data_IF_084784334074
#
_entry.id   IF_084784334074
#
_cell.length_a   1.000
_cell.length_b   1.000
_cell.length_c   1.000
_cell.angle_alpha   90.00
_cell.angle_beta   90.00
_cell.angle_gamma   90.00
#
_symmetry.space_group_name_H-M   'P 1'
#
loop_
_entity.id
_entity.type
_entity.pdbx_description
1 polymer ?
#
# COMPACT_ATOMS: atom_id res chain seq x y z
N UNK A 1 -43.49 -26.22 -63.37
CA UNK A 1 -42.63 -26.96 -62.47
C UNK A 1 -41.89 -26.20 -61.98
N UNK A 2 -41.49 -25.73 -60.06
CA UNK A 2 -40.35 -25.35 -59.82
C UNK A 2 -39.38 -24.47 -60.32
N UNK A 3 -39.22 -23.43 -60.30
CA UNK A 3 -37.65 -22.63 -58.77
C UNK A 3 -37.02 -23.40 -58.90
N UNK A 4 -35.57 -22.68 -58.58
CA UNK A 4 -35.16 -21.56 -58.30
C UNK A 4 -33.78 -21.44 -58.51
N UNK A 5 -33.29 -20.78 -59.28
CA UNK A 5 -32.07 -20.27 -59.51
C UNK A 5 -31.83 -19.47 -58.60
N UNK A 6 -31.04 -19.71 -57.26
CA UNK A 6 -31.11 -18.68 -56.16
C UNK A 6 -30.10 -17.47 -56.79
N UNK A 7 -30.22 -16.21 -57.29
CA UNK A 7 -28.92 -15.91 -57.19
C UNK A 7 -29.43 -14.80 -55.71
N UNK A 8 -28.29 -14.95 -55.89
CA UNK A 8 -27.28 -13.90 -54.57
C UNK A 8 -28.08 -12.82 -54.95
N UNK A 9 -29.20 -12.07 -53.99
CA UNK A 9 -28.86 -10.77 -53.91
C UNK A 9 -28.49 -10.99 -52.21
N UNK A 10 -27.49 -10.19 -51.98
CA UNK A 10 -26.49 -9.88 -51.08
C UNK A 10 -27.46 -8.84 -50.15
N UNK A 11 -28.40 -9.82 -49.21
CA UNK A 11 -28.96 -9.47 -47.86
C UNK A 11 -27.91 -8.17 -47.47
N UNK A 12 -28.24 -7.27 -47.36
CA UNK A 12 -26.90 -6.00 -47.25
C UNK A 12 -27.48 -6.00 -45.14
N UNK A 13 -27.41 -6.93 -44.69
CA UNK A 13 -27.95 -6.96 -42.99
C UNK A 13 -27.51 -5.76 -42.64
N UNK A 14 -28.37 -4.86 -42.60
CA UNK A 14 -28.10 -3.52 -41.93
C UNK A 14 -27.09 -3.71 -39.92
N UNK A 15 -25.66 -3.49 -40.60
CA UNK A 15 -24.60 -3.43 -39.40
C UNK A 15 -25.40 -2.54 -37.94
N UNK A 16 -25.97 -3.82 -37.26
CA UNK A 16 -27.05 -3.08 -36.34
C UNK A 16 -26.37 -2.26 -35.38
N UNK A 17 -27.38 -1.45 -34.30
CA UNK A 17 -27.22 0.18 -33.64
C UNK A 17 -26.15 -0.73 -32.50
N UNK A 18 -25.61 -1.64 -32.13
CA UNK A 18 -24.67 -2.22 -31.03
C UNK A 18 -23.20 -2.10 -31.25
N UNK A 19 -22.84 -2.39 -32.72
CA UNK A 19 -21.77 -1.87 -33.30
C UNK A 19 -21.32 -0.26 -33.05
N UNK A 20 -22.21 0.48 -33.66
CA UNK A 20 -22.37 2.03 -33.39
C UNK A 20 -22.26 2.56 -31.80
N UNK A 21 -23.27 1.32 -30.73
CA UNK A 21 -22.89 1.30 -29.49
C UNK A 21 -21.24 1.05 -28.74
N UNK A 22 -20.75 0.00 -29.18
CA UNK A 22 -19.53 0.00 -28.67
C UNK A 22 -18.55 0.41 -29.41
N UNK A 23 -18.54 1.32 -31.00
CA UNK A 23 -18.01 2.35 -31.28
C UNK A 23 -17.69 3.37 -30.54
N UNK A 24 -18.64 4.00 -30.46
CA UNK A 24 -19.34 5.25 -29.47
C UNK A 24 -18.55 5.24 -27.50
N UNK A 25 -18.77 4.01 -27.13
CA UNK A 25 -18.52 3.67 -26.14
C UNK A 25 -16.65 3.86 -25.88
N UNK A 26 -16.22 3.42 -27.15
CA UNK A 26 -14.66 3.00 -27.08
C UNK A 26 -13.94 4.53 -27.71
N UNK A 27 -15.08 5.68 -27.89
CA UNK A 27 -14.56 6.65 -28.49
C UNK A 27 -14.69 8.18 -27.34
N UNK A 28 -16.06 7.48 -26.95
CA UNK A 28 -16.53 8.64 -26.19
C UNK A 28 -15.35 9.26 -25.24
N UNK A 29 -14.35 10.25 -25.46
CA UNK A 29 -13.92 10.99 -24.32
C UNK A 29 -14.42 12.05 -23.72
N UNK A 30 -15.61 12.12 -23.57
CA UNK A 30 -16.42 13.24 -22.95
C UNK A 30 -16.57 13.18 -21.21
N UNK A 31 -16.40 14.65 -20.19
CA UNK A 31 -16.78 14.24 -18.97
C UNK A 31 -18.40 13.50 -18.49
N UNK A 32 -18.84 13.10 -17.89
CA UNK A 32 -20.06 12.77 -17.35
C UNK A 32 -20.36 14.17 -16.26
N UNK A 33 -19.10 14.72 -15.60
CA UNK A 33 -19.81 15.89 -14.49
C UNK A 33 -17.73 16.15 -14.08
N UNK A 34 -18.03 17.26 -14.03
CA UNK A 34 -17.06 18.19 -13.45
C UNK A 34 -16.98 19.26 -12.27
N UNK A 35 -16.82 19.27 -10.86
CA UNK A 35 -17.45 19.67 -10.18
C UNK A 35 -15.91 20.18 -9.21
N UNK A 36 -15.74 21.26 -8.50
CA UNK A 36 -14.97 21.96 -7.89
C UNK A 36 -15.55 22.41 -6.28
N UNK A 37 -14.78 21.37 -5.31
CA UNK A 37 -15.18 21.66 -4.25
C UNK A 37 -15.18 22.64 -3.66
N UNK A 38 -16.58 23.61 -3.24
CA UNK A 38 -16.99 25.27 -2.58
C UNK A 38 -16.70 26.03 -3.88
N UNK A 39 -16.96 25.66 -4.86
CA UNK A 39 -16.03 27.03 -5.97
C UNK A 39 -17.38 26.54 -7.20
N UNK A 40 -18.13 27.53 -7.94
CA UNK A 40 -19.11 27.53 -8.82
C UNK A 40 -18.61 27.41 -9.93
N UNK A 41 -18.65 27.01 -11.39
CA UNK A 41 -18.23 27.18 -12.44
C UNK A 41 -18.63 28.23 -12.97
N UNK A 42 -18.30 28.53 -13.78
CA UNK A 42 -19.11 29.58 -15.45
C UNK A 42 -18.52 28.94 -16.40
N UNK A 43 -19.40 28.68 -17.20
CA UNK A 43 -20.71 28.49 -16.73
C UNK A 43 -20.72 27.13 -16.26
N UNK A 44 -21.92 26.77 -15.54
CA UNK A 44 -22.18 25.55 -15.24
C UNK A 44 -22.10 24.37 -16.29
N UNK A 45 -21.28 23.03 -15.71
CA UNK A 45 -21.13 21.93 -15.80
C UNK A 45 -22.01 21.38 -17.34
N UNK A 46 -21.08 21.65 -18.49
CA UNK A 46 -22.02 20.82 -19.46
C UNK A 46 -20.87 20.32 -20.75
N UNK A 47 -21.48 18.45 -20.97
CA UNK A 47 -20.16 17.79 -21.40
C UNK A 47 -19.79 18.14 -22.67
N UNK A 48 -20.55 19.12 -23.61
CA UNK A 48 -19.85 19.82 -24.73
C UNK A 48 -19.16 21.22 -24.53
N UNK A 49 -19.02 21.74 -23.16
CA UNK A 49 -17.95 23.28 -23.15
C UNK A 49 -17.09 22.54 -22.75
N UNK A 50 -16.00 23.00 -22.76
CA UNK A 50 -14.34 22.60 -22.61
C UNK A 50 -13.76 23.59 -21.98
N UNK A 51 -14.11 24.70 -21.57
CA UNK A 51 -13.62 26.18 -21.10
C UNK A 51 -14.78 26.36 -20.03
N UNK A 52 -14.05 26.93 -18.87
CA UNK A 52 -14.62 26.75 -17.51
C UNK A 52 -13.95 28.32 -16.92
N UNK A 53 -14.84 29.23 -15.92
CA UNK A 53 -13.91 29.54 -15.35
C UNK A 53 -14.53 29.95 -14.04
N UNK A 54 -13.73 30.06 -13.10
CA UNK A 54 -14.02 30.48 -11.70
C UNK A 54 -13.42 31.16 -10.68
N UNK A 55 -14.16 31.62 -9.20
CA UNK A 55 -13.16 32.80 -8.71
C UNK A 55 -13.55 31.97 -7.45
N UNK A 56 -12.28 32.09 -6.34
CA UNK A 56 -11.92 31.92 -5.23
C UNK A 56 -11.16 32.79 -4.33
N UNK A 57 -11.80 32.55 -2.81
CA UNK A 57 -10.28 33.27 -2.14
C UNK A 57 -9.47 32.09 -1.40
N UNK A 58 -9.91 30.70 -1.69
CA UNK A 58 -9.40 29.25 -0.99
C UNK A 58 -8.19 29.30 -1.85
N UNK A 59 -7.12 28.90 -0.67
CA UNK A 59 -5.63 28.62 -1.10
C UNK A 59 -5.17 27.36 -1.97
N UNK A 60 -6.50 26.34 -1.54
CA UNK A 60 -6.45 24.83 -2.97
C UNK A 60 -7.93 25.00 -3.44
N UNK A 61 -8.32 24.32 -4.08
CA UNK A 61 -9.60 23.38 -4.75
C UNK A 61 -9.20 22.09 -4.92
N UNK A 62 -10.32 21.69 -4.80
CA UNK A 62 -10.14 19.66 -4.77
C UNK A 62 -11.18 20.13 -6.60
N UNK A 63 -10.29 19.61 -7.59
CA UNK A 63 -11.28 19.11 -8.60
C UNK A 63 -11.35 17.80 -8.68
N UNK A 64 -13.15 17.31 -8.91
CA UNK A 64 -14.05 16.07 -9.05
C UNK A 64 -14.14 16.15 -10.46
N UNK A 65 -14.53 14.49 -11.34
CA UNK A 65 -15.06 14.51 -12.64
C UNK A 65 -15.23 13.26 -12.61
N UNK A 66 -15.97 12.88 -13.34
CA UNK A 66 -16.22 11.48 -14.05
C UNK A 66 -16.43 11.16 -15.61
N UNK A 67 -15.67 10.25 -15.99
CA UNK A 67 -15.88 10.34 -17.50
C UNK A 67 -17.30 9.61 -17.81
N UNK A 68 -17.76 9.86 -19.11
CA UNK A 68 -18.85 9.83 -19.41
C UNK A 68 -19.05 7.48 -20.19
N UNK A 69 -17.74 7.67 -20.02
CA UNK A 69 -17.67 6.56 -20.57
C UNK A 69 -16.59 5.35 -19.81
N UNK A 70 -17.32 3.94 -19.11
CA UNK A 70 -16.54 3.18 -18.21
C UNK A 70 -15.37 2.77 -18.40
N UNK A 71 -15.03 2.68 -19.72
CA UNK A 71 -13.90 2.80 -20.62
C UNK A 71 -12.57 3.82 -20.49
N UNK A 72 -13.31 4.76 -20.68
CA UNK A 72 -12.03 5.98 -20.42
C UNK A 72 -11.28 6.41 -19.58
N UNK A 73 -9.96 7.20 -19.47
CA UNK A 73 -9.11 7.28 -18.42
C UNK A 73 -9.37 8.80 -18.16
N UNK A 74 -9.42 8.93 -17.14
CA UNK A 74 -9.00 10.69 -16.47
C UNK A 74 -7.72 11.24 -16.06
N UNK A 75 -7.23 12.30 -16.54
CA UNK A 75 -6.14 12.80 -15.48
C UNK A 75 -6.61 14.16 -15.55
N UNK A 76 -5.76 15.40 -14.84
CA UNK A 76 -5.95 16.41 -14.54
C UNK A 76 -7.37 16.70 -12.85
N UNK A 77 -7.53 15.40 -12.67
CA UNK A 77 -8.53 15.52 -11.42
C UNK A 77 -7.55 15.67 -10.34
N UNK A 78 -8.08 15.59 -8.61
CA UNK A 78 -7.34 16.34 -7.80
C UNK A 78 -7.05 17.50 -6.89
N UNK A 79 -6.39 18.05 -5.92
CA UNK A 79 -6.43 19.07 -4.89
C UNK A 79 -5.49 20.28 -5.91
N UNK A 80 -5.42 21.15 -6.19
CA UNK A 80 -4.36 22.03 -6.78
C UNK A 80 -4.45 23.24 -5.58
N UNK A 81 -2.95 23.65 -5.46
CA UNK A 81 -2.67 24.58 -4.67
C UNK A 81 -2.66 25.93 -5.70
N UNK A 82 -3.43 27.09 -5.39
CA UNK A 82 -3.61 28.09 -6.02
C UNK A 82 -2.54 29.66 -5.77
N UNK A 83 -1.99 30.01 -6.97
CA UNK A 83 -1.54 31.28 -6.72
C UNK A 83 -2.81 32.36 -6.80
N UNK A 84 -1.65 33.63 -6.52
CA UNK A 84 -2.38 34.80 -6.06
C UNK A 84 -3.01 35.19 -7.92
N UNK A 85 -3.92 35.31 -8.38
CA UNK A 85 -4.92 35.52 -9.80
C UNK A 85 -4.83 34.27 -10.41
N UNK A 86 -4.71 34.13 -11.86
CA UNK A 86 -4.97 33.31 -12.92
C UNK A 86 -4.20 32.03 -12.90
N UNK A 87 -4.87 31.05 -12.26
CA UNK A 87 -4.64 29.50 -12.15
C UNK A 87 -5.15 28.94 -13.67
N UNK A 88 -4.45 28.12 -14.47
CA UNK A 88 -5.21 26.99 -15.15
C UNK A 88 -4.97 25.61 -15.37
N UNK A 89 -6.15 24.87 -14.90
CA UNK A 89 -6.12 23.63 -14.59
C UNK A 89 -6.75 22.68 -16.03
N UNK A 90 -6.07 21.85 -16.01
CA UNK A 90 -6.31 20.44 -17.54
C UNK A 90 -7.09 19.71 -17.03
N UNK A 91 -8.53 19.13 -17.46
CA UNK A 91 -9.22 18.01 -16.87
C UNK A 91 -8.79 17.30 -18.33
N UNK A 92 -8.31 15.97 -18.38
CA UNK A 92 -7.93 15.44 -20.11
C UNK A 92 -8.42 13.77 -19.32
N UNK A 93 -9.46 13.65 -20.53
CA UNK A 93 -10.47 12.38 -20.62
C UNK A 93 -9.73 11.73 -22.16
N UNK A 94 -8.84 10.39 -21.98
CA UNK A 94 -8.57 9.60 -22.72
C UNK A 94 -9.49 8.38 -23.12
N UNK A 95 -9.89 7.94 -23.83
CA UNK A 95 -11.21 7.47 -24.42
C UNK A 95 -10.23 6.08 -25.13
N UNK A 96 -11.00 4.78 -24.60
CA UNK A 96 -9.81 3.32 -25.34
C UNK A 96 -9.57 3.06 -26.51
N UNK A 97 -10.11 3.86 -28.19
CA UNK A 97 -9.44 3.90 -29.08
C UNK A 97 -8.56 5.60 -28.78
N UNK A 98 -7.69 6.12 -27.89
CA UNK A 98 -6.81 6.64 -27.86
C UNK A 98 -7.47 8.02 -28.14
N UNK A 99 -8.25 8.42 -28.82
CA UNK A 99 -8.95 9.67 -28.69
C UNK A 99 -9.43 10.47 -27.19
N UNK A 100 -9.07 11.74 -27.57
CA UNK A 100 -8.93 12.53 -25.93
C UNK A 100 -9.46 14.03 -26.19
N UNK A 101 -10.59 14.74 -25.29
CA UNK A 101 -10.86 15.61 -24.70
C UNK A 101 -9.86 16.23 -23.73
N UNK A 102 -10.15 17.70 -23.81
CA UNK A 102 -8.97 18.36 -22.56
C UNK A 102 -10.65 19.63 -22.35
N UNK A 103 -10.36 19.54 -20.75
CA UNK A 103 -11.43 20.91 -20.41
C UNK A 103 -10.70 21.30 -19.54
N UNK A 104 -10.36 23.02 -19.79
CA UNK A 104 -9.81 24.06 -19.07
C UNK A 104 -10.50 24.66 -18.12
N UNK A 105 -9.40 24.35 -17.51
CA UNK A 105 -10.49 25.16 -15.89
C UNK A 105 -9.71 26.56 -15.71
N UNK A 106 -9.93 28.09 -15.96
CA UNK A 106 -9.21 29.24 -15.36
C UNK A 106 -10.04 29.09 -14.19
N UNK A 107 -9.34 29.51 -12.97
CA UNK A 107 -9.43 29.73 -11.68
C UNK A 107 -8.80 30.77 -11.07
N UNK A 108 -9.72 31.99 -11.23
CA UNK A 108 -9.39 33.53 -10.43
C UNK A 108 -9.52 33.18 -9.15
N UNK A 109 -7.80 32.84 -8.52
CA UNK A 109 -7.89 33.28 -7.02
C UNK A 109 -7.74 34.86 -6.70
N UNK A 110 -8.71 35.21 -6.15
CA UNK A 110 -9.31 36.63 -5.75
C UNK A 110 -8.27 36.82 -4.12
N UNK A 111 -6.83 37.60 -4.26
CA UNK A 111 -6.58 38.19 -3.22
C UNK A 111 -7.75 38.92 -2.22
N UNK A 112 -7.89 39.14 -0.57
CA UNK A 112 -8.64 40.03 -0.22
C UNK A 112 -8.09 41.31 -1.05
N UNK A 113 -9.16 42.19 -1.00
CA UNK A 113 -8.75 42.91 -1.76
C UNK A 113 -8.41 44.24 -0.79
N UNK A 114 -6.80 44.16 -0.47
CA UNK A 114 -5.93 44.85 0.56
C UNK A 114 -6.70 45.83 1.52
N UNK A 115 -7.32 45.42 2.61
CA UNK A 115 -6.72 45.68 4.09
C UNK A 115 -6.10 45.09 4.41
N UNK A 116 -4.61 45.39 4.24
CA UNK A 116 -3.31 45.05 4.79
C UNK A 116 -3.12 43.65 5.26
N UNK A 117 -4.25 43.02 4.96
CA UNK A 117 -4.07 41.18 5.56
C UNK A 117 -4.12 40.46 4.47
N UNK A 118 -2.64 39.46 4.60
CA UNK A 118 -2.17 38.52 3.50
C UNK A 118 -2.95 37.36 4.67
N UNK A 119 -4.02 36.20 3.98
CA UNK A 119 -4.60 34.94 5.01
C UNK A 119 -3.94 34.66 6.35
N UNK A 120 -4.45 35.29 7.07
CA UNK A 120 -3.22 34.92 8.82
C UNK A 120 -2.83 33.46 8.50
N UNK A 121 -1.30 33.52 8.52
CA UNK A 121 -0.92 31.84 8.77
C UNK A 121 -1.50 31.09 9.51
N UNK A 122 -2.08 30.14 8.81
CA UNK A 122 -2.68 29.22 10.04
C UNK A 122 -1.71 28.30 11.00
N UNK A 123 -1.42 28.12 12.07
CA UNK A 123 -0.63 28.12 13.43
C UNK A 123 -1.03 26.86 14.18
N UNK A 124 -0.28 25.86 14.39
CA UNK A 124 -0.52 24.86 15.00
C UNK A 124 0.41 24.78 16.13
N UNK A 125 0.27 24.01 17.02
CA UNK A 125 0.92 23.71 18.02
C UNK A 125 1.33 22.62 18.58
N UNK A 126 2.38 21.98 18.60
CA UNK A 126 3.08 20.98 18.53
C UNK A 126 3.95 20.37 20.14
N UNK A 127 4.03 19.71 21.06
CA UNK A 127 5.20 19.63 21.84
C UNK A 127 5.23 21.39 22.27
N UNK A 128 4.31 22.43 22.77
CA UNK A 128 4.46 23.67 23.15
C UNK A 128 5.61 24.11 22.04
N UNK A 129 5.59 24.26 21.13
CA UNK A 129 6.01 24.87 20.09
C UNK A 129 5.01 24.90 18.94
N UNK A 130 5.03 26.41 18.82
CA UNK A 130 3.90 26.55 17.74
C UNK A 130 5.01 26.68 15.63
N UNK A 131 4.66 26.28 15.46
CA UNK A 131 4.44 25.98 13.70
C UNK A 131 3.64 26.59 12.88
N UNK A 132 4.01 27.50 11.93
CA UNK A 132 3.39 27.72 10.73
C UNK A 132 3.22 26.70 9.55
N UNK A 133 1.76 26.96 9.34
CA UNK A 133 1.39 25.70 7.97
C UNK A 133 2.19 26.34 7.04
N UNK A 134 2.73 25.64 5.99
CA UNK A 134 3.11 26.46 4.31
C UNK A 134 2.11 25.93 3.34
N UNK A 135 2.15 27.14 2.88
CA UNK A 135 0.76 27.14 1.56
C UNK A 135 1.66 26.44 0.42
N UNK A 136 2.68 27.00 0.20
CA UNK A 136 3.31 27.25 -0.93
C UNK A 136 3.69 25.91 -1.33
N UNK A 137 3.77 24.73 -1.57
CA UNK A 137 4.38 23.87 -1.77
C UNK A 137 5.08 23.05 -2.92
N UNK A 138 5.54 24.48 -3.77
CA UNK A 138 5.80 24.52 -5.41
C UNK A 138 7.50 24.38 -4.99
N UNK A 139 8.00 23.99 -4.22
CA UNK A 139 9.69 23.67 -4.27
C UNK A 139 10.04 22.61 -2.98
N UNK A 140 8.48 22.01 -2.44
CA UNK A 140 8.94 21.07 -1.66
C UNK A 140 8.72 20.00 -2.42
N UNK A 141 9.67 18.62 -2.25
CA UNK A 141 9.93 17.33 -2.61
C UNK A 141 8.87 16.32 -1.97
N UNK A 142 8.05 15.60 -2.55
CA UNK A 142 6.85 15.24 -1.49
C UNK A 142 7.05 13.69 -1.21
N UNK A 143 7.19 13.27 -0.29
CA UNK A 143 7.34 11.51 -0.39
C UNK A 143 6.64 10.67 -1.40
N UNK A 144 7.00 9.87 -2.38
CA UNK A 144 6.39 8.77 -3.10
C UNK A 144 5.08 8.56 -2.42
N UNK A 145 4.34 8.44 -3.40
CA UNK A 145 2.71 7.97 -2.96
C UNK A 145 2.11 8.69 -2.23
N UNK A 146 2.51 10.01 -2.40
CA UNK A 146 1.74 10.90 -1.50
C UNK A 146 0.86 11.99 -2.74
N UNK A 147 -0.43 12.61 -3.07
CA UNK A 147 -0.78 13.56 -3.47
C UNK A 147 -1.01 14.32 -2.66
N UNK A 148 -1.25 15.48 -3.30
CA UNK A 148 -2.12 16.86 -2.56
C UNK A 148 -3.76 16.54 -1.99
N UNK A 149 -3.77 17.46 -1.08
CA UNK A 149 -5.32 16.85 -0.07
C UNK A 149 -5.26 18.17 0.86
N UNK A 150 -6.97 18.42 0.55
CA UNK A 150 -7.02 19.30 1.75
C UNK A 150 -7.79 18.52 3.14
N UNK A 151 -6.96 19.45 4.29
CA UNK A 151 -7.84 18.69 5.77
C UNK A 151 -7.86 20.11 6.25
N UNK A 152 -8.91 20.11 7.47
CA UNK A 152 -9.15 21.39 8.65
C UNK A 152 -8.05 21.10 9.44
N UNK A 153 -7.45 22.07 10.02
CA UNK A 153 -6.53 22.24 11.42
C UNK A 153 -6.85 23.63 11.69
N UNK A 154 -7.10 22.88 13.00
CA UNK A 154 -8.18 24.76 14.07
C UNK A 154 -9.47 25.60 13.15
N UNK A 155 -9.90 24.27 12.70
CA UNK A 155 -11.15 25.13 11.67
C UNK A 155 -11.02 25.83 10.53
N UNK A 156 -9.55 25.65 9.70
CA UNK A 156 -9.33 26.50 8.42
C UNK A 156 -8.71 25.28 7.79
N UNK A 157 -9.43 25.17 6.49
CA UNK A 157 -9.03 24.51 5.07
C UNK A 157 -7.35 24.87 5.19
N UNK A 158 -6.35 23.44 4.76
CA UNK A 158 -5.47 23.79 4.68
C UNK A 158 -4.57 22.75 3.36
N UNK A 159 -3.84 23.17 3.06
CA UNK A 159 -3.28 21.93 1.83
C UNK A 159 -2.32 20.98 3.19
N UNK A 160 -2.75 19.55 2.43
CA UNK A 160 -1.89 18.14 3.06
C UNK A 160 -2.02 17.87 2.12
N UNK A 161 -0.71 16.71 2.32
CA UNK A 161 -0.65 15.60 1.50
C UNK A 161 -1.12 14.34 2.25
N UNK A 162 -1.88 13.20 1.38
CA UNK A 162 -2.34 12.26 1.67
C UNK A 162 -2.05 10.60 0.87
N UNK A 163 -1.66 10.08 1.67
CA UNK A 163 -0.96 8.64 1.00
C UNK A 163 -1.97 7.93 0.41
N UNK A 164 -1.93 7.60 -0.99
CA UNK A 164 -3.02 7.12 -1.75
C UNK A 164 -3.55 6.25 -1.67
N UNK A 165 -2.87 4.77 -1.27
CA UNK A 165 -3.73 3.90 -0.38
C UNK A 165 -3.97 3.70 1.08
N UNK A 166 -3.62 4.64 1.79
CA UNK A 166 -3.75 4.59 2.96
C UNK A 166 -4.52 5.74 3.75
N UNK A 167 -5.09 5.83 5.22
CA UNK A 167 -5.63 7.19 5.84
C UNK A 167 -4.67 7.68 6.44
N UNK A 168 -3.83 8.33 5.89
CA UNK A 168 -2.16 8.58 6.33
C UNK A 168 -2.20 9.96 5.60
N UNK A 169 -2.26 11.26 6.45
CA UNK A 169 -2.34 12.72 5.79
C UNK A 169 -1.05 13.12 6.64
N UNK A 170 -0.02 14.21 5.97
CA UNK A 170 1.05 14.74 6.62
C UNK A 170 0.21 16.37 5.81
N UNK A 171 1.05 17.20 6.73
CA UNK A 171 0.68 18.25 6.27
C UNK A 171 2.43 19.64 6.40
N UNK A 172 2.61 20.33 5.59
CA UNK A 172 4.39 20.74 5.74
C UNK A 172 4.16 22.04 6.87
N UNK A 173 5.20 21.87 8.07
CA UNK A 173 5.05 23.21 8.86
C UNK A 173 6.52 23.32 8.79
N UNK A 174 6.40 24.55 9.18
CA UNK A 174 7.25 25.57 9.31
C UNK A 174 7.89 26.03 10.90
N UNK A 175 9.01 25.84 11.38
CA UNK A 175 9.47 26.30 12.64
C UNK A 175 9.92 27.82 12.70
N UNK A 176 10.09 28.55 13.49
CA UNK A 176 10.26 29.68 13.92
C UNK A 176 11.49 30.30 13.57
N UNK A 177 12.47 29.66 12.87
CA UNK A 177 13.60 29.49 11.64
C UNK A 177 13.50 29.32 10.36
N UNK A 178 11.98 29.27 10.00
CA UNK A 178 11.61 29.17 8.75
C UNK A 178 12.55 27.41 7.50
N UNK A 179 12.42 26.75 8.80
CA UNK A 179 12.89 25.11 8.60
C UNK A 179 11.73 24.49 8.67
N UNK A 180 11.21 23.79 7.29
CA UNK A 180 10.57 23.19 6.90
C UNK A 180 10.28 21.44 7.17
N UNK A 181 9.54 20.93 7.62
CA UNK A 181 9.26 19.14 7.78
C UNK A 181 7.94 18.81 7.91
N UNK A 182 7.59 17.66 7.35
CA UNK A 182 6.12 17.33 6.96
C UNK A 182 6.45 16.71 8.82
N UNK A 183 4.65 16.91 8.94
CA UNK A 183 4.15 16.37 10.58
C UNK A 183 3.09 15.48 10.24
N UNK A 184 2.61 14.29 10.70
CA UNK A 184 1.51 13.13 10.25
C UNK A 184 -0.15 14.61 11.31
N UNK A 185 -0.95 14.36 10.33
CA UNK A 185 -2.39 14.75 10.73
C UNK A 185 -3.58 13.79 10.99
N UNK A 186 -3.60 13.13 12.62
CA UNK A 186 -5.00 12.74 12.31
C UNK A 186 -5.96 13.43 13.34
N UNK A 187 -7.39 13.23 13.27
CA UNK A 187 -8.78 14.00 13.81
C UNK A 187 -8.64 15.57 13.73
N UNK A 188 -8.05 16.39 12.71
CA UNK A 188 -7.75 17.21 12.55
C UNK A 188 -6.65 18.07 13.36
N UNK A 189 -5.73 17.01 14.00
CA UNK A 189 -4.44 17.66 14.84
C UNK A 189 -3.40 16.78 14.37
N UNK A 190 -1.88 17.67 14.82
CA UNK A 190 -0.70 17.17 14.83
C UNK A 190 -0.57 16.22 15.67
N UNK A 191 -0.05 15.39 15.17
CA UNK A 191 0.38 13.94 16.28
C UNK A 191 1.73 13.27 16.22
N UNK A 192 2.65 13.72 15.09
CA UNK A 192 4.20 12.94 14.80
C UNK A 192 4.79 14.21 14.00
N UNK A 193 6.22 14.13 13.98
CA UNK A 193 6.78 14.25 12.76
C UNK A 193 6.32 13.14 11.69
N UNK A 194 6.82 13.29 10.19
CA UNK A 194 6.62 12.48 9.57
C UNK A 194 8.26 11.63 9.44
N UNK A 195 7.83 10.45 9.13
CA UNK A 195 9.08 9.76 9.17
C UNK A 195 9.34 8.70 8.14
N UNK A 196 10.09 8.10 7.94
CA UNK A 196 9.68 7.27 6.37
C UNK A 196 11.59 6.60 5.94
N UNK A 197 11.70 5.25 5.73
CA UNK A 197 12.30 4.70 5.43
C UNK A 197 12.32 4.00 3.73
N UNK A 198 13.26 4.18 3.27
CA UNK A 198 13.15 4.18 1.83
C UNK A 198 14.21 3.03 1.86
N UNK A 199 13.77 1.55 1.32
CA UNK A 199 14.50 0.36 1.55
C UNK A 199 14.45 -0.54 -0.07
N UNK A 200 15.38 -0.37 -1.23
CA UNK A 200 15.02 -0.76 -2.05
C UNK A 200 14.48 0.22 -3.20
N UNK A 201 14.91 1.11 -3.49
CA UNK A 201 13.44 2.35 -4.13
C UNK A 201 11.82 2.15 -3.39
N UNK A 202 11.44 1.21 -2.46
CA UNK A 202 10.56 1.20 -1.98
C UNK A 202 10.31 2.08 -0.32
N UNK A 203 8.89 3.09 -0.22
CA UNK A 203 8.74 3.74 0.70
C UNK A 203 7.89 2.93 1.71
N UNK A 204 8.51 2.67 3.04
CA UNK A 204 7.74 2.31 4.16
C UNK A 204 7.82 3.57 5.57
N UNK A 205 6.73 3.67 6.04
CA UNK A 205 6.33 4.38 6.79
C UNK A 205 6.55 3.60 7.99
N UNK A 206 7.29 3.89 9.49
CA UNK A 206 7.22 3.37 10.74
C UNK A 206 6.24 3.37 11.13
N UNK A 207 5.57 2.91 11.65
CA UNK A 207 4.13 3.42 12.71
C UNK A 207 4.47 2.74 14.34
N UNK A 208 3.53 3.40 15.26
CA UNK A 208 3.55 3.09 16.81
C UNK A 208 3.40 1.64 16.44
N UNK A 209 4.34 0.87 18.03
CA UNK A 209 3.78 -0.39 17.64
C UNK A 209 2.89 -0.80 18.47
N UNK A 210 2.22 -2.24 18.28
CA UNK A 210 0.81 -2.47 18.55
C UNK A 210 0.71 -2.57 20.21
N UNK A 211 2.07 -3.29 20.24
CA UNK A 211 1.83 -3.90 21.79
C UNK A 211 3.14 -3.96 22.30
N UNK A 212 3.97 -3.40 23.56
CA UNK A 212 4.88 -3.35 24.28
C UNK A 212 5.74 -4.43 24.53
N UNK A 213 5.12 -6.44 24.27
CA UNK A 213 5.81 -7.66 24.96
C UNK A 213 4.77 -8.24 23.40
N UNK A 214 5.30 -8.89 23.07
CA UNK A 214 5.28 -9.55 21.67
C UNK A 214 6.47 -11.41 22.29
N UNK A 215 5.78 -12.48 22.51
CA UNK A 215 5.96 -13.75 22.54
C UNK A 215 7.42 -14.11 21.48
N UNK A 216 8.60 -14.64 21.91
CA UNK A 216 9.53 -14.72 20.57
C UNK A 216 10.11 -13.25 20.39
N UNK A 217 9.87 -11.87 21.16
CA UNK A 217 10.40 -10.99 20.61
C UNK A 217 10.62 -9.85 21.88
N UNK A 218 11.87 -9.34 21.65
CA UNK A 218 12.34 -8.16 22.23
C UNK A 218 12.27 -6.89 22.03
N UNK A 219 11.63 -6.20 22.67
CA UNK A 219 11.59 -4.81 21.76
C UNK A 219 12.81 -3.87 21.94
N UNK A 220 13.61 -2.92 21.37
CA UNK A 220 14.47 -2.20 20.85
C UNK A 220 14.20 -1.30 19.78
N UNK A 221 15.33 -0.39 19.82
CA UNK A 221 15.13 0.31 18.73
C UNK A 221 16.55 0.13 17.60
N UNK A 222 15.86 0.67 16.39
CA UNK A 222 16.79 -0.24 15.22
C UNK A 222 16.98 0.92 14.37
N UNK A 223 18.29 1.17 13.83
CA UNK A 223 18.76 2.16 12.95
C UNK A 223 18.65 1.11 11.27
N UNK A 224 18.19 1.96 10.80
CA UNK A 224 18.00 1.68 8.99
C UNK A 224 18.34 2.88 8.28
N UNK A 225 19.56 3.10 7.29
CA UNK A 225 20.17 4.15 6.54
C UNK A 225 19.62 5.37 7.39
N UNK A 226 20.39 5.46 8.99
CA UNK A 226 20.61 6.82 9.73
C UNK A 226 19.20 7.25 10.50
N UNK A 227 17.77 6.69 10.16
CA UNK A 227 16.69 6.00 10.98
C UNK A 227 16.51 5.52 12.08
N UNK A 228 16.15 5.99 13.10
CA UNK A 228 15.98 5.80 14.34
C UNK A 228 14.61 4.83 14.55
N UNK A 229 14.36 3.80 14.48
CA UNK A 229 12.89 2.99 14.66
C UNK A 229 12.63 1.79 15.80
N UNK A 230 11.56 2.57 16.55
CA UNK A 230 11.00 1.29 17.40
C UNK A 230 10.91 -0.28 16.49
N UNK A 231 10.88 -1.21 17.01
CA UNK A 231 10.82 -2.25 16.38
C UNK A 231 11.33 -3.68 17.34
N UNK A 232 11.66 -4.94 16.68
CA UNK A 232 11.85 -5.97 17.81
C UNK A 232 13.23 -6.46 17.38
N UNK A 233 13.99 -7.23 18.31
CA UNK A 233 15.09 -7.92 18.31
C UNK A 233 13.95 -9.11 18.25
N UNK A 234 14.85 -10.64 17.56
CA UNK A 234 13.98 -12.10 17.60
C UNK A 234 15.39 -12.63 18.64
N UNK A 235 14.36 -12.90 20.00
CA UNK A 235 15.37 -13.99 21.06
C UNK A 235 15.78 -14.95 20.62
N UNK A 236 15.56 -16.13 19.27
CA UNK A 236 16.06 -16.53 18.70
C UNK A 236 17.60 -16.26 18.46
N UNK A 237 18.61 -16.83 18.65
CA UNK A 237 20.03 -16.19 18.10
C UNK A 237 20.23 -17.11 17.34
N UNK A 238 19.59 -17.78 16.05
CA UNK A 238 19.71 -18.37 15.09
C UNK A 238 19.22 -17.12 14.00
N UNK A 239 17.97 -16.33 14.66
CA UNK A 239 17.54 -15.19 13.42
C UNK A 239 18.00 -13.66 14.08
N UNK A 240 19.10 -13.44 14.90
CA UNK A 240 19.61 -12.38 15.18
C UNK A 240 20.16 -11.65 14.25
N UNK A 241 20.45 -11.82 12.97
CA UNK A 241 20.47 -11.17 11.24
C UNK A 241 19.11 -10.20 11.28
N UNK A 242 18.16 -10.66 11.64
CA UNK A 242 16.72 -10.23 11.34
C UNK A 242 16.41 -9.18 12.58
N UNK A 243 15.24 -8.36 12.19
CA UNK A 243 14.54 -7.37 12.91
C UNK A 243 12.97 -7.14 12.17
N UNK A 244 12.02 -7.17 13.28
CA UNK A 244 11.06 -7.10 13.40
C UNK A 244 10.33 -5.65 13.32
N UNK A 245 9.48 -4.82 12.26
CA UNK A 245 9.31 -3.57 11.92
C UNK A 245 7.95 -3.97 12.20
N UNK A 246 7.20 -2.73 12.48
CA UNK A 246 6.07 -2.44 12.18
C UNK A 246 5.62 -1.12 11.29
N UNK A 247 5.41 -1.54 10.02
CA UNK A 247 5.43 -0.13 8.64
C UNK A 247 3.93 -0.01 8.01
N UNK A 248 3.68 1.05 7.83
CA UNK A 248 2.76 0.83 6.61
C UNK A 248 3.83 0.91 5.48
N UNK A 249 3.35 -0.38 4.45
CA UNK A 249 4.10 -0.66 3.32
C UNK A 249 3.29 -0.02 1.96
N UNK A 250 4.61 -0.43 0.42
CA UNK A 250 3.59 0.60 -0.52
C UNK A 250 2.20 -0.21 -1.18
N UNK A 251 2.17 -1.48 -0.34
CA UNK A 251 0.42 -1.96 -0.49
C UNK A 251 -0.46 -0.90 0.26
N UNK A 252 -0.40 0.40 1.48
CA UNK A 252 -1.04 1.21 2.08
C UNK A 252 -1.67 0.64 3.11
N UNK A 253 -0.79 -0.71 3.45
CA UNK A 253 -1.82 -1.43 4.35
C UNK A 253 0.07 -1.72 5.84
N UNK A 254 -1.39 -1.68 6.87
CA UNK A 254 0.45 -1.70 8.35
C UNK A 254 0.51 -3.35 8.52
N UNK A 255 1.55 -3.63 8.11
CA UNK A 255 1.74 -5.08 8.24
C UNK A 255 3.57 -5.20 9.29
N UNK A 256 3.61 -6.49 9.74
CA UNK A 256 4.87 -6.31 10.09
C UNK A 256 6.30 -6.81 9.22
N UNK A 257 7.17 -6.46 9.21
CA UNK A 257 8.29 -6.55 7.75
C UNK A 257 9.51 -7.20 8.90
N UNK A 258 10.10 -7.98 8.36
CA UNK A 258 11.60 -8.86 8.50
C UNK A 258 12.65 -7.34 7.90
N UNK A 259 13.56 -7.10 8.56
CA UNK A 259 14.41 -6.47 7.81
C UNK A 259 15.75 -7.35 8.38
N UNK A 260 16.22 -7.70 7.07
CA UNK A 260 17.44 -9.16 6.97
C UNK A 260 18.70 -7.34 6.82
N UNK A 261 19.85 -8.04 7.91
CA UNK A 261 20.88 -6.61 8.15
C UNK A 261 22.17 -7.00 7.75
N UNK A 262 22.04 -7.69 6.65
CA UNK A 262 23.24 -8.20 6.48
C UNK A 262 23.30 -7.42 4.49
N UNK A 263 22.08 -7.44 3.91
CA UNK A 263 21.98 -7.51 2.38
C UNK A 263 21.02 -6.39 2.48
N UNK A 264 20.46 -6.12 3.94
CA UNK A 264 19.76 -4.93 4.14
C UNK A 264 18.53 -4.86 3.15
N UNK A 265 17.59 -6.52 3.10
CA UNK A 265 16.29 -6.32 2.36
C UNK A 265 14.91 -6.55 3.48
N UNK A 266 14.06 -6.24 3.04
CA UNK A 266 13.03 -5.88 3.93
C UNK A 266 12.00 -6.93 2.76
N UNK A 267 11.21 -7.63 3.83
CA UNK A 267 10.08 -8.89 3.54
C UNK A 267 8.80 -8.95 4.65
N UNK A 268 7.93 -9.26 4.11
CA UNK A 268 6.69 -9.34 4.90
C UNK A 268 6.82 -10.21 5.76
N UNK A 269 6.67 -9.91 7.27
CA UNK A 269 6.97 -11.51 8.42
C UNK A 269 5.35 -12.13 8.11
N UNK A 270 5.69 -13.06 7.98
CA UNK A 270 4.65 -14.07 8.23
C UNK A 270 4.95 -14.80 9.54
N UNK A 271 4.02 -14.88 10.73
CA UNK A 271 4.38 -15.96 11.46
C UNK A 271 4.52 -17.42 11.04
N UNK A 272 5.31 -18.29 11.37
CA UNK A 272 5.72 -19.45 10.94
C UNK A 272 4.35 -20.15 12.45
N UNK A 273 3.55 -20.93 12.17
CA UNK A 273 2.60 -21.32 12.98
C UNK A 273 3.62 -22.86 13.19
N UNK A 274 4.38 -22.74 13.54
CA UNK A 274 4.49 -24.00 14.66
C UNK A 274 3.92 -24.87 15.40
N UNK A 275 2.71 -24.94 15.05
CA UNK A 275 1.66 -25.88 16.24
C UNK A 275 2.34 -27.44 15.97
N UNK A 276 2.91 -27.89 16.88
CA UNK A 276 2.85 -29.13 17.34
C UNK A 276 2.01 -30.12 16.75
N UNK A 277 0.55 -29.47 16.61
CA UNK A 277 -0.44 -30.33 16.03
C UNK A 277 -0.34 -30.21 14.60
N UNK A 278 0.70 -30.03 13.63
CA UNK A 278 0.84 -30.29 12.09
C UNK A 278 1.61 -31.38 11.82
N UNK A 279 2.45 -31.89 12.86
CA UNK A 279 2.91 -32.82 12.40
C UNK A 279 2.00 -34.14 11.70
N UNK A 280 1.92 -34.22 10.29
CA UNK A 280 1.13 -34.63 9.49
C UNK A 280 0.95 -35.92 10.09
N UNK A 281 -0.62 -36.81 10.41
CA UNK A 281 -0.94 -37.94 11.36
C UNK A 281 0.00 -38.84 10.65
N UNK A 282 0.06 -38.70 9.04
CA UNK A 282 0.70 -40.29 8.55
C UNK A 282 2.22 -40.16 9.10
N UNK A 283 2.69 -39.05 9.23
CA UNK A 283 4.50 -38.81 9.73
C UNK A 283 4.60 -39.25 11.16
N UNK A 284 3.58 -39.28 12.18
CA UNK A 284 3.21 -39.87 13.33
C UNK A 284 3.19 -41.23 13.55
N UNK A 285 1.96 -41.84 12.49
CA UNK A 285 2.05 -43.34 12.54
C UNK A 285 2.88 -44.04 12.08
N UNK A 286 3.82 -43.00 10.85
CA UNK A 286 4.60 -43.80 10.21
C UNK A 286 6.00 -44.12 11.47
N UNK A 287 6.27 -43.19 11.80
CA UNK A 287 7.42 -43.28 13.01
C UNK A 287 7.06 -44.14 14.11
N UNK A 288 5.85 -44.15 14.12
CA UNK A 288 5.38 -44.83 15.43
C UNK A 288 5.78 -46.44 14.81
N UNK A 289 5.15 -46.54 13.98
CA UNK A 289 5.25 -48.38 13.02
C UNK A 289 7.06 -48.53 13.04
N UNK A 290 7.76 -47.51 12.57
CA UNK A 290 9.13 -47.53 12.67
C UNK A 290 9.98 -48.36 13.48
N UNK A 291 9.32 -47.68 15.09
CA UNK A 291 9.81 -47.71 16.37
C UNK A 291 9.71 -49.11 16.70
N UNK A 292 8.06 -50.01 16.57
CA UNK A 292 7.81 -50.63 16.72
C UNK A 292 8.41 -52.16 15.98
N UNK A 293 8.68 -51.52 14.85
CA UNK A 293 9.68 -52.39 13.99
C UNK A 293 10.93 -52.98 14.80
N UNK A 294 11.86 -51.90 15.27
CA UNK A 294 13.27 -51.71 15.40
C UNK A 294 13.01 -52.20 17.41
N UNK A 295 11.78 -51.94 17.96
CA UNK A 295 11.63 -53.24 18.98
C UNK A 295 11.65 -54.18 18.73
N UNK A 296 10.45 -54.96 17.95
CA UNK A 296 10.46 -56.45 17.27
C UNK A 296 11.86 -56.87 16.92
N UNK A 297 12.48 -56.43 15.98
CA UNK A 297 14.08 -56.19 15.47
C UNK A 297 15.11 -56.54 16.35
N UNK A 298 14.74 -56.27 17.60
CA UNK A 298 15.39 -55.86 18.91
C UNK A 298 15.76 -56.78 19.65
N UNK A 299 14.44 -57.65 20.21
CA UNK A 299 13.79 -58.21 20.90
C UNK A 299 14.35 -60.07 19.87
N UNK A 300 14.08 -60.01 18.41
CA UNK A 300 14.39 -61.04 17.84
C UNK A 300 15.73 -61.34 17.91
N UNK A 301 16.87 -60.23 17.65
CA UNK A 301 18.20 -60.24 18.07
C UNK A 301 18.87 -61.02 18.94
N UNK A 302 17.73 -60.15 20.23
CA UNK A 302 18.25 -60.68 21.72
C UNK A 302 17.98 -62.39 21.67
N UNK A 303 17.37 -62.93 21.39
CA UNK A 303 16.40 -63.97 21.22
C UNK A 303 17.41 -65.08 20.36
N UNK A 304 17.79 -64.68 19.15
CA UNK A 304 18.60 -65.48 18.32
C UNK A 304 19.99 -65.24 19.11
N UNK A 305 20.78 -64.72 19.45
CA UNK A 305 21.73 -64.24 20.50
C UNK A 305 21.82 -65.01 21.23
N UNK A 306 20.77 -65.69 22.19
CA UNK A 306 20.69 -66.29 23.31
C UNK A 306 20.81 -67.77 22.62
N UNK A 307 20.07 -68.04 22.05
CA UNK A 307 20.05 -69.53 20.87
C UNK A 307 21.35 -69.93 20.74
N UNK A 308 22.09 -69.12 20.20
CA UNK A 308 23.17 -68.87 19.35
C UNK A 308 24.45 -69.48 20.57
N UNK A 309 24.34 -68.77 21.71
CA UNK A 309 25.23 -68.87 22.89
C UNK A 309 24.75 -70.70 23.09
N UNK A 310 23.17 -70.63 23.47
CA UNK A 310 23.48 -71.96 24.23
C UNK A 310 23.89 -73.24 23.39
N UNK A 311 23.86 -73.31 21.72
CA UNK A 311 23.82 -74.26 20.80
C UNK A 311 25.49 -74.33 21.16
N UNK A 312 25.71 -73.47 20.92
CA UNK A 312 27.94 -73.26 21.30
C UNK A 312 28.32 -73.84 22.65
N UNK A 313 27.56 -73.29 23.81
CA UNK A 313 27.84 -74.62 24.89
C UNK A 313 27.27 -75.50 24.96
N UNK A 314 26.42 -75.83 24.21
CA UNK A 314 26.34 -77.40 24.24
C UNK A 314 27.10 -77.91 23.92
N UNK A 315 27.48 -77.43 22.46
CA UNK A 315 28.70 -78.33 20.98
C UNK A 315 29.60 -78.09 21.96
N UNK A 316 30.21 -77.26 22.57
CA UNK A 316 31.78 -77.47 23.73
C UNK A 316 31.63 -78.18 24.54
N UNK A 317 29.85 -78.82 25.31
CA UNK A 317 30.23 -79.42 26.34
C UNK A 317 30.26 -81.39 25.60
N UNK A 318 29.81 -81.24 24.30
CA UNK A 318 29.45 -83.06 23.66
C UNK A 318 31.17 -82.99 23.23
N UNK A 319 32.19 -81.74 22.83
CA UNK A 319 33.27 -81.86 22.32
C UNK A 319 34.38 -82.17 23.68
N UNK A 320 33.73 -82.08 24.91
CA UNK A 320 34.68 -82.36 25.81
C UNK A 320 34.29 -83.66 26.05
N UNK A 321 33.43 -83.98 26.64
CA UNK A 321 32.70 -85.59 26.63
C UNK A 321 33.01 -86.55 25.96
N UNK A 322 33.40 -86.22 24.92
CA UNK A 322 34.11 -87.19 23.78
C UNK A 322 35.48 -87.37 24.36
N UNK A 323 36.27 -86.73 24.82
CA UNK A 323 37.90 -86.38 24.54
C UNK A 323 38.08 -87.12 26.23
N UNK A 324 37.25 -87.69 27.01
CA UNK A 324 37.37 -88.80 28.04
C UNK A 324 37.10 -89.81 27.98
#
# INVERSE_FOLDING_TARGET
MKKLLISLFLMIMSITPLQAYMNQSNSDARLASLIISSVSLSPKFISSVTHYTAQTKLASIQVNALAASSKATLSGTGTYILKEGKNTIQVIVKAANGQSQTYTIEINKIGETSSTNAPSPVNVTYHHMTYQVETDLSKIRFPDHFTLYSVHLNNQEVVALKHEKADYTIVYLLDSAKKGAFYVVKDGKITAPFESLTVKGELYIPLPLKEEKKDGFKQTTITINQHTIKGYNFENKADAAYKLLYLLGPDGKAHYYTYETSEGTMQLYRATSTSLSSLNPILLMTTFVLAIAFILLFIKYRSFKAMSLKKLKRMNYIVSKRKQ
#
